data_IF_836670290826
#
_entry.id   IF_836670290826
#
_cell.length_a   1.000
_cell.length_b   1.000
_cell.length_c   1.000
_cell.angle_alpha   90.00
_cell.angle_beta   90.00
_cell.angle_gamma   90.00
#
_symmetry.space_group_name_H-M   'P 1'
#
loop_
_entity.id
_entity.type
_entity.pdbx_description
1 polymer ?
#
# COMPACT_ATOMS: atom_id res chain seq x y z
N UNK A 1 -10.15 20.57 -19.06
CA UNK A 1 -8.08 20.57 -19.58
C UNK A 1 -7.54 19.03 -19.67
N UNK A 2 -8.37 17.92 -19.47
CA UNK A 2 -7.62 16.92 -19.48
C UNK A 2 -8.38 16.02 -20.49
N UNK A 3 -9.69 16.28 -21.33
CA UNK A 3 -10.33 15.60 -22.37
C UNK A 3 -8.86 15.12 -23.73
N UNK A 4 -7.47 15.66 -24.05
CA UNK A 4 -6.99 16.08 -25.17
C UNK A 4 -5.94 14.31 -24.72
N UNK A 5 -5.72 14.30 -23.52
CA UNK A 5 -4.58 13.55 -23.03
C UNK A 5 -5.44 12.44 -23.05
N UNK A 6 -6.61 11.89 -22.40
CA UNK A 6 -7.71 10.80 -21.93
C UNK A 6 -7.99 10.53 -23.73
N UNK A 7 -8.30 11.12 -24.76
CA UNK A 7 -8.41 10.97 -26.03
C UNK A 7 -7.11 9.92 -27.05
N UNK A 8 -6.07 10.43 -26.35
CA UNK A 8 -5.15 9.36 -27.01
C UNK A 8 -4.63 8.06 -26.42
N UNK A 9 -5.68 8.03 -25.37
CA UNK A 9 -5.28 6.29 -24.79
C UNK A 9 -6.40 5.66 -24.89
N UNK A 10 -7.75 6.45 -25.56
CA UNK A 10 -9.11 5.28 -25.87
C UNK A 10 -8.42 4.47 -26.64
N UNK A 11 -8.77 2.72 -25.89
CA UNK A 11 -8.96 1.67 -26.82
C UNK A 11 -10.19 1.35 -27.35
N UNK A 12 -11.05 2.04 -27.56
CA UNK A 12 -11.90 1.19 -27.48
C UNK A 12 -12.74 2.40 -28.83
N UNK A 13 -13.79 2.38 -29.92
CA UNK A 13 -14.29 3.33 -30.82
C UNK A 13 -15.26 3.73 -30.52
N UNK A 14 -16.29 2.94 -29.47
CA UNK A 14 -17.43 3.03 -29.40
C UNK A 14 -17.88 2.38 -28.04
N UNK A 15 -18.88 2.53 -27.10
CA UNK A 15 -19.57 2.40 -25.92
C UNK A 15 -19.60 0.84 -25.99
N UNK A 16 -20.18 0.48 -26.66
CA UNK A 16 -20.70 -0.62 -26.82
C UNK A 16 -19.28 -2.04 -26.80
N UNK A 17 -18.72 -1.30 -27.57
CA UNK A 17 -17.19 -2.53 -27.56
C UNK A 17 -16.45 -2.22 -26.20
N UNK A 18 -16.21 -1.16 -25.74
CA UNK A 18 -16.12 -0.86 -24.32
C UNK A 18 -17.17 -2.29 -23.31
N UNK A 19 -18.26 -2.01 -23.90
CA UNK A 19 -19.22 -2.78 -22.38
C UNK A 19 -18.85 -4.38 -23.09
N UNK A 20 -18.35 -4.69 -24.17
CA UNK A 20 -18.10 -6.09 -25.18
C UNK A 20 -17.07 -6.77 -24.70
N UNK A 21 -15.68 -5.50 -24.24
CA UNK A 21 -14.36 -6.26 -23.68
C UNK A 21 -14.52 -6.56 -21.93
N UNK A 22 -15.29 -5.81 -21.36
CA UNK A 22 -15.81 -5.70 -20.41
C UNK A 22 -16.96 -7.23 -19.89
N UNK A 23 -17.88 -7.30 -20.43
CA UNK A 23 -18.28 -8.49 -20.33
C UNK A 23 -17.17 -9.91 -20.67
N UNK A 24 -16.25 -9.80 -21.58
CA UNK A 24 -15.29 -10.82 -22.01
C UNK A 24 -14.45 -10.87 -20.89
N UNK A 25 -13.81 -9.64 -20.29
CA UNK A 25 -13.19 -9.72 -19.26
C UNK A 25 -13.41 -10.58 -17.56
N UNK A 26 -14.51 -10.43 -17.67
CA UNK A 26 -15.29 -10.56 -16.74
C UNK A 26 -15.23 -12.65 -16.70
N UNK A 27 -16.00 -12.78 -18.13
CA UNK A 27 -16.08 -13.95 -17.99
C UNK A 27 -14.50 -15.01 -18.10
N UNK A 28 -13.45 -14.22 -18.93
CA UNK A 28 -12.31 -15.16 -18.62
C UNK A 28 -11.46 -15.20 -17.93
N UNK A 29 -11.81 -14.10 -16.79
CA UNK A 29 -11.20 -14.23 -15.24
C UNK A 29 -12.26 -13.96 -14.17
N UNK A 30 -13.26 -15.08 -14.48
CA UNK A 30 -14.16 -14.59 -13.60
C UNK A 30 -13.54 -15.76 -12.03
N UNK A 31 -12.90 -16.64 -12.36
CA UNK A 31 -11.66 -17.37 -11.10
C UNK A 31 -10.93 -16.65 -10.59
N UNK A 32 -10.29 -15.49 -11.08
CA UNK A 32 -9.44 -14.84 -11.39
C UNK A 32 -9.86 -13.83 -10.20
N UNK A 33 -11.31 -13.24 -10.46
CA UNK A 33 -11.66 -11.48 -9.62
C UNK A 33 -12.59 -11.79 -8.49
N UNK A 34 -12.15 -11.29 -7.72
CA UNK A 34 -12.87 -11.15 -6.83
C UNK A 34 -14.28 -10.00 -6.76
N UNK A 35 -15.43 -10.38 -5.72
CA UNK A 35 -16.39 -9.20 -6.09
C UNK A 35 -16.24 -7.59 -5.54
N UNK A 36 -15.15 -7.55 -5.01
CA UNK A 36 -14.24 -6.01 -4.64
C UNK A 36 -14.06 -5.69 -6.16
N UNK A 37 -12.87 -6.84 -6.86
CA UNK A 37 -12.69 -6.10 -8.25
C UNK A 37 -13.81 -6.20 -9.00
N UNK A 38 -14.49 -6.84 -9.46
CA UNK A 38 -15.82 -6.35 -10.64
C UNK A 38 -16.61 -5.24 -9.94
N UNK A 39 -17.05 -4.94 -8.74
CA UNK A 39 -17.46 -3.63 -8.14
C UNK A 39 -16.68 -2.25 -8.90
N UNK A 40 -15.57 -2.46 -8.50
CA UNK A 40 -14.43 -1.77 -8.69
C UNK A 40 -14.34 -1.13 -10.87
N UNK A 41 -13.89 -2.71 -11.25
CA UNK A 41 -14.68 -2.53 -12.59
C UNK A 41 -15.91 -1.91 -13.34
N UNK A 42 -16.46 -2.02 -12.99
CA UNK A 42 -17.91 -1.52 -13.08
C UNK A 42 -17.93 0.10 -12.54
N UNK A 43 -17.24 0.25 -11.83
CA UNK A 43 -17.44 2.15 -11.61
C UNK A 43 -16.21 2.45 -12.19
N UNK A 44 -15.14 1.65 -12.93
CA UNK A 44 -14.58 2.56 -13.79
C UNK A 44 -14.85 2.69 -14.92
N UNK A 45 -16.09 1.32 -15.85
CA UNK A 45 -16.52 1.22 -17.08
C UNK A 45 -17.55 2.61 -17.49
N UNK A 46 -18.29 3.00 -16.16
CA UNK A 46 -19.28 3.83 -15.93
C UNK A 46 -18.81 5.07 -15.98
N UNK A 47 -17.60 5.42 -15.71
CA UNK A 47 -16.47 6.64 -15.95
C UNK A 47 -16.05 7.19 -17.25
N UNK A 48 -15.49 5.50 -17.95
CA UNK A 48 -15.16 5.63 -19.17
C UNK A 48 -15.95 5.85 -20.72
N UNK A 49 -17.25 5.80 -20.45
CA UNK A 49 -17.95 6.42 -21.34
C UNK A 49 -18.09 7.13 -22.24
N UNK A 50 -17.87 8.27 -21.17
CA UNK A 50 -16.82 9.73 -22.33
C UNK A 50 -16.10 9.65 -22.78
N UNK A 51 -15.08 9.00 -22.55
CA UNK A 51 -13.75 8.70 -23.59
C UNK A 51 -13.54 7.17 -23.19
N UNK A 52 -13.90 6.37 -24.64
CA UNK A 52 -14.05 4.95 -24.34
C UNK A 52 -12.83 4.52 -23.95
N UNK A 53 -12.73 3.43 -23.07
CA UNK A 53 -11.74 2.53 -22.27
C UNK A 53 -10.68 3.82 -21.14
N UNK A 54 -11.59 5.04 -21.43
CA UNK A 54 -10.27 5.92 -19.73
C UNK A 54 -11.07 6.58 -19.00
N UNK A 55 -11.27 6.08 -17.65
CA UNK A 55 -11.51 6.58 -16.67
C UNK A 55 -10.57 7.44 -15.72
N UNK A 56 -10.95 8.13 -15.31
CA UNK A 56 -10.22 9.51 -14.40
C UNK A 56 -10.58 9.46 -12.87
N UNK A 57 -10.12 8.86 -12.31
CA UNK A 57 -10.57 8.86 -10.61
C UNK A 57 -9.53 8.94 -9.84
N UNK A 58 -9.84 9.52 -8.59
CA UNK A 58 -9.25 9.33 -7.67
C UNK A 58 -9.43 8.00 -6.63
N UNK A 59 -8.60 7.22 -6.21
CA UNK A 59 -8.76 5.80 -5.12
C UNK A 59 -9.66 6.02 -4.26
N UNK A 60 -9.57 7.20 -4.03
CA UNK A 60 -10.66 7.78 -2.41
C UNK A 60 -12.34 7.93 -3.42
N UNK A 61 -12.37 8.50 -4.52
CA UNK A 61 -13.51 8.51 -4.56
C UNK A 61 -14.04 7.17 -5.57
N UNK A 62 -13.28 6.10 -6.13
CA UNK A 62 -13.80 5.07 -6.12
C UNK A 62 -14.37 3.87 -5.29
N UNK A 63 -13.63 4.41 -3.77
CA UNK A 63 -13.67 3.67 -2.77
C UNK A 63 -15.19 4.33 -1.74
N UNK A 64 -15.06 5.63 -2.20
CA UNK A 64 -16.60 6.45 -1.70
C UNK A 64 -17.89 5.56 -2.26
N UNK A 65 -17.44 5.51 -3.84
CA UNK A 65 -18.85 5.01 -4.47
C UNK A 65 -19.29 3.34 -4.75
N UNK A 66 -18.09 2.74 -3.99
CA UNK A 66 -18.63 1.59 -3.60
C UNK A 66 -18.92 0.85 -2.14
N UNK A 67 -18.48 2.19 -1.21
CA UNK A 67 -18.99 1.44 0.09
C UNK A 67 -17.70 0.75 0.82
N UNK A 68 -16.03 1.29 0.27
CA UNK A 68 -15.32 0.15 0.59
C UNK A 68 -14.02 0.90 1.12
N UNK A 69 -13.55 0.47 1.95
CA UNK A 69 -12.36 1.05 2.41
C UNK A 69 -11.50 1.11 0.96
N UNK A 70 -10.52 2.39 1.35
CA UNK A 70 -9.43 2.64 -0.14
C UNK A 70 -8.45 1.73 -0.14
N UNK A 71 -8.08 0.82 0.72
CA UNK A 71 -7.25 -0.46 0.83
C UNK A 71 -7.71 -1.30 -0.21
N UNK A 72 -9.02 -1.68 -0.19
CA UNK A 72 -9.73 -2.78 -0.53
C UNK A 72 -9.73 -2.32 -2.30
N UNK A 73 -10.03 -0.78 -2.66
CA UNK A 73 -9.78 -0.07 -3.71
C UNK A 73 -8.57 -0.61 -4.46
N UNK A 74 -7.31 -0.32 -3.44
CA UNK A 74 -6.23 -0.39 -4.10
C UNK A 74 -6.18 -2.21 -4.37
N UNK A 75 -6.49 -2.70 -3.66
CA UNK A 75 -6.28 -5.22 -3.87
C UNK A 75 -6.83 -5.01 -5.45
N UNK A 76 -8.14 -4.13 -5.04
CA UNK A 76 -8.73 -4.53 -6.64
C UNK A 76 -8.20 -4.12 -7.72
N UNK A 77 -7.56 -3.00 -7.42
CA UNK A 77 -7.09 -1.96 -9.02
C UNK A 77 -5.91 -3.64 -9.33
N UNK A 78 -5.21 -3.69 -8.42
CA UNK A 78 -3.99 -4.49 -8.41
C UNK A 78 -3.99 -5.27 -9.27
N UNK A 79 -5.17 -5.83 -8.65
CA UNK A 79 -5.83 -7.57 -8.80
C UNK A 79 -6.18 -7.45 -10.72
N UNK A 80 -6.80 -5.93 -10.93
CA UNK A 80 -7.57 -6.34 -12.48
C UNK A 80 -6.38 -5.97 -13.41
N UNK A 81 -4.92 -4.99 -12.77
CA UNK A 81 -3.77 -4.69 -13.54
C UNK A 81 -3.32 -6.26 -13.51
N UNK A 82 -2.79 -7.00 -12.52
CA UNK A 82 -1.85 -8.18 -12.60
C UNK A 82 -2.86 -9.29 -13.70
N UNK A 83 -4.24 -9.44 -13.86
CA UNK A 83 -5.08 -10.09 -14.81
C UNK A 83 -5.35 -9.38 -16.47
N UNK A 84 -4.48 -7.93 -16.50
CA UNK A 84 -4.54 -7.48 -17.79
C UNK A 84 -5.41 -6.80 -18.44
N UNK A 85 -6.25 -6.43 -17.49
CA UNK A 85 -8.00 -5.91 -17.63
C UNK A 85 -7.52 -4.39 -17.83
N UNK A 86 -6.90 -3.32 -16.64
CA UNK A 86 -6.54 -2.38 -16.65
C UNK A 86 -5.12 -1.83 -16.93
N UNK A 87 -4.45 -0.99 -17.28
CA UNK A 87 -3.46 -0.46 -17.14
C UNK A 87 -4.03 1.23 -16.78
N UNK A 88 -2.91 1.23 -15.45
CA UNK A 88 -2.86 2.47 -14.42
C UNK A 88 -1.60 3.30 -14.40
N UNK A 89 -2.64 4.55 -14.99
CA UNK A 89 -1.39 5.93 -15.00
C UNK A 89 -1.19 6.69 -14.08
N UNK A 90 -0.44 7.08 -13.26
CA UNK A 90 -0.28 7.80 -12.00
C UNK A 90 0.05 9.31 -12.87
N UNK A 91 -0.98 10.30 -12.56
CA UNK A 91 -0.41 11.64 -13.32
C UNK A 91 0.02 12.28 -11.73
N UNK A 92 1.05 13.29 -12.10
CA UNK A 92 1.87 13.97 -10.93
C UNK A 92 1.53 15.63 -11.41
N UNK A 93 0.94 16.55 -10.38
CA UNK A 93 0.34 17.81 -10.73
C UNK A 93 2.07 18.58 -10.36
N UNK A 94 2.42 19.04 -11.70
CA UNK A 94 3.78 19.91 -11.45
C UNK A 94 3.76 21.57 -10.49
N UNK A 95 2.10 22.00 -11.05
CA UNK A 95 1.85 23.39 -10.39
C UNK A 95 1.94 23.57 -8.41
N UNK A 96 0.75 22.64 -8.60
CA UNK A 96 0.54 22.44 -7.30
C UNK A 96 0.87 21.41 -6.13
N UNK A 97 1.97 20.86 -6.91
CA UNK A 97 2.49 19.45 -6.27
C UNK A 97 1.40 18.11 -6.30
N UNK A 98 2.16 16.73 -5.58
CA UNK A 98 1.12 15.79 -5.74
C UNK A 98 0.64 15.18 -6.32
N UNK A 99 -0.09 13.85 -6.18
CA UNK A 99 -0.53 13.30 -7.33
C UNK A 99 -1.91 13.43 -7.29
N UNK A 100 -2.25 13.92 -8.72
CA UNK A 100 -3.13 13.92 -9.09
C UNK A 100 -4.43 12.90 -9.45
N UNK A 101 -5.50 12.63 -10.22
CA UNK A 101 -6.25 11.76 -10.17
C UNK A 101 -5.29 11.07 -11.20
N UNK A 102 -6.13 9.26 -10.79
CA UNK A 102 -5.07 8.78 -11.48
C UNK A 102 -5.96 8.09 -13.27
N UNK A 103 -5.04 7.93 -13.93
CA UNK A 103 -5.68 7.32 -15.04
C UNK A 103 -6.30 5.98 -15.31
N UNK A 104 -7.02 5.35 -15.72
CA UNK A 104 -7.40 3.92 -15.24
C UNK A 104 -8.04 3.76 -16.95
N UNK A 105 -6.85 2.83 -17.89
CA UNK A 105 -7.06 2.58 -19.20
C UNK A 105 -7.58 1.22 -19.47
N UNK A 106 -8.81 0.82 -19.59
CA UNK A 106 -9.43 -0.59 -19.73
C UNK A 106 -8.42 -1.11 -20.94
N UNK A 107 -8.27 -2.76 -20.99
CA UNK A 107 -7.15 -2.90 -22.21
C UNK A 107 -8.46 -3.96 -23.07
N UNK A 108 -8.43 -3.88 -24.22
CA UNK A 108 -9.09 -4.72 -25.09
C UNK A 108 -9.18 -6.40 -24.53
N UNK A 109 -10.01 -7.17 -24.66
CA UNK A 109 -10.10 -8.66 -24.50
C UNK A 109 -8.86 -9.61 -25.56
N UNK A 110 -9.19 -8.91 -26.43
CA UNK A 110 -8.27 -9.77 -27.52
C UNK A 110 -6.97 -9.64 -27.72
N UNK A 111 -6.66 -8.37 -26.84
CA UNK A 111 -4.95 -8.34 -26.94
C UNK A 111 -3.81 -9.28 -26.26
N UNK A 112 -3.25 -10.45 -26.71
CA UNK A 112 -2.88 -11.46 -26.16
C UNK A 112 -0.97 -11.12 -26.54
N UNK A 113 -1.23 -9.85 -26.88
CA UNK A 113 0.23 -9.49 -27.08
C UNK A 113 0.42 -8.32 -25.58
N UNK A 114 0.55 -8.69 -24.81
CA UNK A 114 1.46 -8.23 -23.79
C UNK A 114 1.84 -8.97 -22.78
N UNK A 115 3.14 -9.54 -23.04
CA UNK A 115 4.25 -9.80 -22.78
C UNK A 115 4.12 -9.45 -21.12
N UNK A 116 4.30 -9.98 -20.23
CA UNK A 116 4.47 -9.92 -18.34
C UNK A 116 5.67 -9.14 -18.55
N UNK A 117 6.03 -8.03 -18.36
CA UNK A 117 7.34 -7.38 -18.24
C UNK A 117 7.53 -8.41 -16.68
N UNK A 118 7.97 -9.37 -16.64
CA UNK A 118 8.76 -10.48 -15.79
C UNK A 118 10.13 -9.67 -15.08
N UNK A 119 9.69 -9.65 -13.79
CA UNK A 119 10.66 -9.56 -12.61
C UNK A 119 10.90 -10.89 -12.08
N UNK A 120 11.96 -11.76 -11.80
CA UNK A 120 11.80 -13.07 -11.16
C UNK A 120 11.65 -13.55 -9.73
N UNK A 121 10.95 -14.30 -9.72
CA UNK A 121 10.75 -15.39 -8.81
C UNK A 121 11.12 -15.17 -7.42
N UNK A 122 10.68 -15.59 -6.40
CA UNK A 122 10.17 -16.58 -5.77
C UNK A 122 9.05 -17.25 -4.94
N UNK A 123 8.60 -19.14 -5.38
CA UNK A 123 7.48 -19.55 -5.03
C UNK A 123 8.22 -19.82 -3.46
N UNK A 124 6.99 -19.67 -2.29
CA UNK A 124 6.64 -20.91 -1.93
C UNK A 124 5.57 -21.08 -1.55
N UNK A 125 4.21 -21.87 -1.16
CA UNK A 125 3.19 -22.96 -1.52
C UNK A 125 2.22 -22.35 -0.16
N UNK A 126 1.15 -22.13 -0.17
CA UNK A 126 -0.10 -22.27 0.75
C UNK A 126 0.22 -24.13 0.76
N UNK A 127 -0.59 -24.71 2.03
CA UNK A 127 -1.93 -24.65 1.92
C UNK A 127 -2.99 -24.55 3.45
N UNK A 128 -3.88 -24.07 3.35
CA UNK A 128 -5.36 -24.70 2.99
C UNK A 128 -5.91 -25.03 4.33
N UNK A 129 -7.30 -24.60 5.00
CA UNK A 129 -8.45 -24.90 4.57
C UNK A 129 -9.39 -24.54 5.83
N UNK A 130 -10.73 -23.63 5.50
CA UNK A 130 -11.73 -24.61 5.32
C UNK A 130 -12.47 -24.77 6.19
N UNK A 131 -13.62 -23.68 7.09
CA UNK A 131 -14.81 -24.23 6.85
C UNK A 131 -16.16 -23.41 7.85
N UNK A 132 -17.35 -22.78 7.20
CA UNK A 132 -18.09 -22.12 7.63
C UNK A 132 -18.76 -21.87 8.98
N UNK A 133 -19.38 -20.52 9.34
CA UNK A 133 -21.10 -21.25 9.14
C UNK A 133 -21.49 -19.79 10.69
N UNK A 134 -22.67 -19.01 10.18
CA UNK A 134 -22.92 -17.56 10.88
C UNK A 134 -24.17 -18.01 11.73
N UNK A 135 -24.86 -17.59 13.43
CA UNK A 135 -25.55 -17.06 13.25
C UNK A 135 -25.49 -15.59 14.47
N UNK A 136 -25.85 -14.44 13.72
CA UNK A 136 -26.75 -13.09 14.36
C UNK A 136 -26.64 -13.38 16.38
N UNK A 137 -26.17 -12.01 17.02
CA UNK A 137 -26.42 -11.41 17.97
C UNK A 137 -25.28 -10.35 18.09
N UNK A 138 -26.32 -9.02 18.55
CA UNK A 138 -26.04 -7.79 18.46
C UNK A 138 -24.72 -7.35 20.04
N UNK A 139 -24.16 -6.65 20.51
CA UNK A 139 -23.54 -6.34 21.06
C UNK A 139 -22.37 -6.34 21.65
N UNK A 140 -21.52 -4.96 21.25
CA UNK A 140 -20.29 -4.69 21.50
C UNK A 140 -19.06 -5.73 22.04
N UNK A 141 -18.20 -6.21 21.10
CA UNK A 141 -16.97 -6.57 21.38
C UNK A 141 -15.74 -6.48 20.26
N UNK A 142 -14.31 -5.88 21.08
CA UNK A 142 -13.25 -6.17 20.98
C UNK A 142 -12.63 -6.82 19.31
N UNK A 143 -12.14 -6.26 18.48
CA UNK A 143 -11.12 -6.45 17.49
C UNK A 143 -10.34 -7.38 17.72
N UNK A 144 -10.60 -8.84 16.80
CA UNK A 144 -9.79 -10.27 17.46
C UNK A 144 -8.55 -9.89 17.10
N UNK A 145 -7.28 -10.30 17.83
CA UNK A 145 -5.98 -10.40 17.69
C UNK A 145 -5.29 -10.59 15.97
N UNK A 146 -6.11 -11.38 15.16
CA UNK A 146 -5.80 -12.01 14.20
C UNK A 146 -5.22 -11.15 13.12
N UNK A 147 -6.25 -10.02 13.45
CA UNK A 147 -6.08 -9.22 12.35
C UNK A 147 -5.00 -8.23 12.31
N UNK A 148 -4.38 -7.86 13.81
CA UNK A 148 -3.13 -7.70 13.77
C UNK A 148 -1.85 -8.09 13.11
N UNK A 149 -2.20 -9.32 12.33
CA UNK A 149 -0.79 -10.33 12.17
C UNK A 149 -1.01 -9.95 10.01
N UNK A 150 -2.41 -9.46 9.53
CA UNK A 150 -1.69 -9.33 8.55
C UNK A 150 -1.95 -7.42 8.19
N UNK A 151 -1.82 -7.20 9.16
CA UNK A 151 -1.56 -5.44 8.84
C UNK A 151 -0.30 -5.07 10.36
N UNK A 152 0.66 -5.62 10.01
CA UNK A 152 2.19 -5.24 10.47
C UNK A 152 2.30 -4.00 9.63
N UNK A 153 1.40 -2.81 9.91
CA UNK A 153 1.77 -1.54 9.49
C UNK A 153 3.36 -1.64 10.33
N UNK A 154 3.86 -0.42 10.18
CA UNK A 154 5.23 -0.04 10.43
C UNK A 154 5.07 0.72 11.96
N UNK A 155 3.84 1.27 11.60
CA UNK A 155 3.62 2.36 13.00
C UNK A 155 2.89 1.22 14.37
N UNK A 156 2.21 -0.18 13.64
CA UNK A 156 1.58 -1.13 14.71
C UNK A 156 2.92 -1.62 15.10
N UNK A 157 3.60 -2.51 14.43
CA UNK A 157 5.06 -2.94 15.35
C UNK A 157 5.82 -1.92 15.62
N UNK A 158 5.60 -0.76 15.60
CA UNK A 158 6.75 0.18 16.25
C UNK A 158 6.14 0.84 18.09
N UNK A 159 4.50 0.80 17.68
CA UNK A 159 3.34 1.14 18.61
C UNK A 159 4.34 0.00 19.69
N UNK A 160 3.89 -1.21 19.18
CA UNK A 160 3.46 -2.67 19.85
C UNK A 160 5.30 -2.68 20.80
N UNK A 161 6.36 -2.19 20.45
CA UNK A 161 7.54 -2.32 21.21
C UNK A 161 7.25 -0.82 22.18
N UNK A 162 6.80 0.57 21.75
CA UNK A 162 6.83 1.05 22.54
C UNK A 162 5.89 0.70 24.16
N UNK A 163 4.92 0.23 23.61
CA UNK A 163 3.63 -0.25 24.22
C UNK A 163 4.44 -1.43 25.67
N UNK A 164 4.52 -2.05 25.53
CA UNK A 164 6.08 -2.85 26.06
C UNK A 164 6.43 -2.23 27.46
N UNK A 165 6.34 -0.46 27.04
CA UNK A 165 6.83 0.20 28.29
C UNK A 165 6.39 1.31 28.59
N UNK A 166 5.75 1.92 27.91
CA UNK A 166 4.20 2.90 27.95
C UNK A 166 3.59 2.82 27.46
N UNK A 167 2.07 3.00 28.15
CA UNK A 167 1.19 3.10 27.26
C UNK A 167 0.68 4.62 27.01
N UNK A 168 1.59 5.55 26.64
CA UNK A 168 1.40 6.54 26.59
C UNK A 168 1.46 6.77 25.01
N UNK A 169 0.34 7.69 24.14
CA UNK A 169 0.36 7.60 23.07
C UNK A 169 0.56 8.50 22.34
N UNK A 170 1.05 9.86 22.74
CA UNK A 170 1.08 11.02 22.49
C UNK A 170 2.66 10.85 22.45
N UNK A 171 3.55 9.98 23.76
CA UNK A 171 4.79 10.05 23.40
C UNK A 171 5.44 9.42 22.39
N UNK A 172 4.42 8.07 22.30
CA UNK A 172 5.04 7.02 21.18
C UNK A 172 4.96 7.68 19.85
N UNK A 173 3.40 8.61 19.42
CA UNK A 173 3.39 8.89 17.83
C UNK A 173 4.37 9.94 18.19
N UNK A 174 5.36 10.64 18.95
CA UNK A 174 6.65 11.55 19.03
C UNK A 174 7.49 10.88 18.58
N UNK A 175 7.86 9.59 18.72
CA UNK A 175 9.15 8.73 18.89
C UNK A 175 9.32 8.56 17.45
N UNK A 176 7.29 7.76 16.89
CA UNK A 176 7.36 7.23 15.57
C UNK A 176 7.86 8.74 14.63
N UNK A 177 7.31 9.71 14.99
CA UNK A 177 7.35 11.05 14.54
C UNK A 177 9.10 10.93 14.24
N UNK A 178 9.88 10.77 14.76
CA UNK A 178 11.41 10.92 15.06
C UNK A 178 11.88 10.44 13.93
N UNK A 179 11.71 8.55 14.22
CA UNK A 179 11.48 7.84 13.20
C UNK A 179 11.38 7.97 12.10
N UNK A 180 10.22 8.50 11.20
CA UNK A 180 9.93 8.84 10.13
C UNK A 180 10.75 9.98 9.55
N UNK A 181 11.11 10.92 10.08
CA UNK A 181 12.03 12.09 9.96
C UNK A 181 13.01 11.68 9.31
N UNK A 182 13.74 10.48 10.37
CA UNK A 182 15.22 10.20 9.99
C UNK A 182 15.53 9.13 9.02
N UNK A 183 14.15 8.26 8.84
CA UNK A 183 13.76 7.18 7.68
C UNK A 183 13.66 7.67 6.27
N UNK A 184 13.09 8.89 6.29
CA UNK A 184 12.40 9.16 5.71
C UNK A 184 13.52 9.57 4.17
N UNK A 185 14.34 9.58 4.23
CA UNK A 185 15.66 10.18 2.81
C UNK A 185 16.35 8.67 2.68
N UNK A 186 16.25 7.51 3.71
CA UNK A 186 16.82 6.46 3.90
C UNK A 186 16.32 5.47 2.77
N UNK A 187 14.64 5.82 2.73
CA UNK A 187 14.05 4.87 2.09
C UNK A 187 14.49 5.02 0.55
N UNK A 188 14.77 3.69 -0.32
CA UNK A 188 15.36 3.52 -1.14
C UNK A 188 17.35 2.89 -0.86
N UNK A 189 17.62 3.88 -0.21
CA UNK A 189 18.80 3.23 -0.32
C UNK A 189 19.00 1.99 1.00
N UNK A 190 18.24 1.66 1.94
CA UNK A 190 18.32 0.70 2.56
C UNK A 190 16.94 -0.56 3.05
N UNK A 191 16.45 -1.70 2.71
CA UNK A 191 15.68 -2.11 3.50
C UNK A 191 14.34 -1.76 4.14
N UNK A 192 13.82 -2.07 3.98
CA UNK A 192 12.68 -1.08 5.08
C UNK A 192 12.48 -2.07 6.38
N UNK A 193 12.78 -3.45 6.47
CA UNK A 193 12.91 -4.44 7.49
C UNK A 193 13.77 -3.55 8.56
N UNK A 194 15.16 -3.54 7.92
CA UNK A 194 16.39 -3.09 8.50
C UNK A 194 16.17 -1.58 9.35
N UNK A 195 15.29 -0.92 8.20
CA UNK A 195 14.89 0.55 8.97
C UNK A 195 13.89 0.54 10.32
N UNK A 196 13.16 -0.47 10.23
CA UNK A 196 12.12 -0.70 11.05
C UNK A 196 12.71 -1.71 12.36
N UNK A 197 13.26 -2.39 11.76
CA UNK A 197 14.51 -2.74 13.04
C UNK A 197 14.86 -1.87 14.35
N UNK A 198 16.17 -0.98 13.61
CA UNK A 198 16.79 -0.51 14.06
C UNK A 198 15.74 0.62 14.93
N UNK A 199 14.38 1.00 14.14
CA UNK A 199 13.50 2.03 14.77
C UNK A 199 13.43 1.73 15.90
N UNK A 200 12.69 0.25 16.24
CA UNK A 200 12.87 -0.86 17.48
C UNK A 200 13.59 -0.93 18.35
N UNK A 201 14.44 -1.13 17.84
CA UNK A 201 15.70 -1.70 19.14
C UNK A 201 16.10 -0.32 18.98
N UNK A 202 16.00 1.24 18.87
CA UNK A 202 16.50 2.26 19.66
C UNK A 202 15.32 2.43 20.84
N UNK A 203 14.07 2.23 20.13
CA UNK A 203 12.83 2.69 21.44
C UNK A 203 13.30 1.48 22.68
N UNK A 204 13.69 0.49 22.36
CA UNK A 204 14.19 -0.85 23.68
C UNK A 204 15.36 0.15 24.34
N UNK A 205 16.34 0.49 23.49
CA UNK A 205 17.36 1.13 24.01
C UNK A 205 17.32 2.20 25.01
N UNK A 206 16.01 2.95 24.66
CA UNK A 206 16.11 4.03 25.47
C UNK A 206 15.33 4.11 26.50
N UNK A 207 14.59 3.20 26.43
CA UNK A 207 13.54 2.56 27.58
C UNK A 207 14.23 1.68 28.49
N UNK A 208 15.36 0.45 28.11
CA UNK A 208 16.21 0.08 29.12
C UNK A 208 17.12 1.19 30.15
N UNK A 209 17.39 2.09 29.19
CA UNK A 209 17.91 3.40 29.74
C UNK A 209 17.43 4.16 31.23
N UNK A 210 16.02 4.34 30.82
CA UNK A 210 15.20 5.09 31.79
C UNK A 210 15.48 3.70 33.58
N UNK A 211 15.63 2.72 33.24
CA UNK A 211 15.75 1.88 34.35
C UNK A 211 17.02 2.07 35.33
N UNK A 212 18.56 2.51 34.71
CA UNK A 212 19.56 3.08 34.53
C UNK A 212 20.12 4.23 35.17
N UNK A 213 19.34 5.81 34.50
CA UNK A 213 19.24 6.96 34.63
C UNK A 213 17.93 7.22 34.61
N UNK A 214 18.04 8.45 35.23
CA UNK A 214 16.94 9.88 34.95
C UNK A 214 17.09 10.56 34.05
N UNK A 215 15.99 10.26 32.88
CA UNK A 215 16.21 10.73 31.52
C UNK A 215 15.07 11.91 31.60
N UNK A 216 15.57 13.17 31.38
CA UNK A 216 14.26 14.23 31.48
C UNK A 216 13.58 14.36 30.32
N UNK A 217 14.15 13.97 29.00
CA UNK A 217 13.64 14.48 27.69
C UNK A 217 13.83 12.78 27.12
N UNK A 218 12.87 11.95 27.22
CA UNK A 218 12.79 11.03 25.91
C UNK A 218 12.97 10.83 24.84
N UNK A 219 12.25 11.66 24.12
CA UNK A 219 12.40 12.08 22.60
C UNK A 219 13.39 12.54 21.86
N UNK A 220 14.06 13.20 22.98
CA UNK A 220 15.63 13.74 22.78
C UNK A 220 16.31 12.77 22.74
N UNK A 221 16.15 12.02 23.75
CA UNK A 221 17.16 11.12 23.87
C UNK A 221 16.93 9.76 22.82
N UNK A 222 15.41 9.08 22.83
CA UNK A 222 15.65 8.95 21.40
C UNK A 222 15.59 8.85 20.05
N UNK A 223 16.07 10.21 20.05
CA UNK A 223 16.57 11.23 18.99
C UNK A 223 17.97 10.48 18.44
N UNK A 224 18.65 10.81 19.75
CA UNK A 224 20.28 10.45 19.90
C UNK A 224 20.68 9.44 19.75
N UNK A 225 19.77 7.96 20.12
CA UNK A 225 20.17 6.57 20.32
C UNK A 225 19.44 6.40 18.76
N UNK A 226 18.44 6.82 18.33
CA UNK A 226 18.51 6.30 16.52
C UNK A 226 19.54 6.74 15.55
N UNK A 227 19.86 8.41 16.00
CA UNK A 227 21.40 8.45 15.06
C UNK A 227 22.33 7.95 15.18
N UNK A 228 22.70 7.83 16.66
CA UNK A 228 23.49 6.88 16.40
C UNK A 228 23.93 5.23 15.71
N UNK A 229 22.44 4.85 16.07
CA UNK A 229 22.65 3.06 15.44
C UNK A 229 22.56 3.28 13.74
N UNK A 230 22.11 4.28 13.20
CA UNK A 230 21.53 4.82 11.50
C UNK A 230 23.19 5.36 11.43
N UNK A 231 24.41 5.49 11.93
CA UNK A 231 25.00 6.27 11.40
C UNK A 231 25.96 4.97 11.38
N UNK A 232 25.92 4.10 12.41
CA UNK A 232 26.80 2.76 12.43
C UNK A 232 26.50 1.87 11.17
N UNK A 233 25.39 2.08 10.63
CA UNK A 233 24.73 0.94 9.61
C UNK A 233 25.51 2.24 8.47
N UNK A 234 25.44 3.41 8.50
CA UNK A 234 25.95 3.89 7.53
C UNK A 234 27.50 3.25 7.55
N UNK A 235 28.34 3.61 8.53
CA UNK A 235 30.25 2.84 8.76
C UNK A 235 29.94 1.60 8.19
N UNK A 236 29.27 0.86 8.61
CA UNK A 236 29.03 -0.46 8.32
C UNK A 236 28.87 -0.64 6.69
N UNK A 237 28.23 -0.13 5.73
CA UNK A 237 27.75 -0.59 4.41
C UNK A 237 29.12 0.42 3.81
N UNK A 238 29.27 1.70 4.27
CA UNK A 238 30.72 1.87 3.84
C UNK A 238 32.23 1.38 3.34
N UNK A 239 31.76 0.19 4.72
CA UNK A 239 33.12 -0.39 5.16
C UNK A 239 33.32 -1.42 4.29
N UNK A 240 32.11 -2.25 3.57
CA UNK A 240 31.85 -3.18 2.46
C UNK A 240 31.94 -3.06 1.64
N UNK A 241 31.72 -1.19 0.93
CA UNK A 241 32.15 -1.17 -0.55
C UNK A 241 33.50 -1.17 -0.61
N UNK A 242 34.18 -0.47 0.56
CA UNK A 242 35.81 0.00 0.49
C UNK A 242 36.72 -1.69 0.66
N UNK A 243 35.75 -2.88 1.33
CA UNK A 243 36.50 -3.84 0.99
C UNK A 243 36.49 -4.93 -0.15
N UNK A 244 35.60 -4.35 -0.93
CA UNK A 244 35.33 -5.08 -1.99
C UNK A 244 36.29 -4.55 -3.12
#
# INVERSE_FOLDING_TARGET
MYTKESAKMASFCSVDELNDAIRTHIYRNKSALTPAAIEVLKVLSRHACKTPGVAYLKLQSIADLIGRHRTTVIRAIKRLVACGIIRKETKFRPVSGGNGANMYVILPADNDDATPQMQPRSTSDKPTETTAAVPKSASETVIPKSVNKLLRNTYSAFKAAAESFVSDRKLTNKLYGIYLAHTSYLKGAYDSETLEEIGREAVRYTFVATKRKHIRNLAGYYNGVLDRMLDRLYETRFDELTRS
#
